data_IF_458900602885
#
_entry.id   IF_458900602885
#
_cell.length_a   1.000
_cell.length_b   1.000
_cell.length_c   1.000
_cell.angle_alpha   90.00
_cell.angle_beta   90.00
_cell.angle_gamma   90.00
#
_symmetry.space_group_name_H-M   'P 1'
#
loop_
_entity.id
_entity.type
_entity.pdbx_description
1 polymer ?
#
# COMPACT_ATOMS: atom_id res chain seq x y z
N UNK A 1 18.53 -2.64 0.25
CA UNK A 1 16.99 -1.53 -0.11
C UNK A 1 16.10 -2.43 0.50
N UNK A 2 15.90 -3.71 0.04
CA UNK A 2 14.50 -4.16 0.51
C UNK A 2 14.45 -4.70 2.21
N UNK A 3 15.94 -5.15 2.26
CA UNK A 3 16.68 -5.21 4.05
C UNK A 3 16.87 -4.43 4.64
N UNK A 4 16.58 -2.90 4.46
CA UNK A 4 16.79 -1.89 5.12
C UNK A 4 15.92 -1.50 6.37
N UNK A 5 15.91 -0.83 7.30
CA UNK A 5 15.27 -0.16 7.95
C UNK A 5 13.81 0.06 8.04
N UNK A 6 12.54 0.07 8.04
CA UNK A 6 11.22 0.78 7.28
C UNK A 6 11.49 2.40 7.87
N UNK A 7 11.14 2.89 6.54
CA UNK A 7 11.19 4.46 6.17
C UNK A 7 9.95 4.30 5.62
N UNK A 8 9.69 6.19 5.29
CA UNK A 8 8.98 6.55 4.54
C UNK A 8 8.95 6.90 3.17
N UNK A 9 10.27 7.26 2.87
CA UNK A 9 11.00 7.27 1.64
C UNK A 9 11.24 5.66 1.27
N UNK A 10 11.41 4.94 1.67
CA UNK A 10 11.14 3.38 1.10
C UNK A 10 10.28 2.71 1.01
N UNK A 11 9.36 3.21 1.64
CA UNK A 11 7.47 3.22 1.32
C UNK A 11 7.47 3.81 0.03
N UNK A 12 7.42 4.93 -0.07
CA UNK A 12 7.14 5.73 -1.10
C UNK A 12 7.96 5.12 -2.52
N UNK A 13 9.12 4.48 -2.23
CA UNK A 13 9.65 3.80 -3.63
C UNK A 13 8.87 2.54 -3.79
N UNK A 14 8.73 1.73 -2.88
CA UNK A 14 7.97 0.40 -2.95
C UNK A 14 6.71 0.57 -3.83
N UNK A 15 5.79 1.73 -3.62
CA UNK A 15 4.75 1.91 -4.16
C UNK A 15 4.85 2.42 -5.88
N UNK A 16 5.82 2.93 -5.32
CA UNK A 16 6.52 3.74 -7.12
C UNK A 16 6.44 2.84 -7.49
N UNK A 17 7.14 1.65 -7.27
CA UNK A 17 7.78 0.24 -7.97
C UNK A 17 6.68 -0.64 -8.63
N UNK A 18 5.62 -1.00 -7.36
CA UNK A 18 4.47 -1.65 -7.77
C UNK A 18 3.54 -1.22 -8.51
N UNK A 19 3.95 0.42 -8.86
CA UNK A 19 2.45 1.00 -9.82
C UNK A 19 3.29 1.61 -11.42
N UNK A 20 4.58 0.81 -11.02
CA UNK A 20 5.42 0.76 -12.55
C UNK A 20 4.52 0.11 -13.55
N UNK A 21 3.81 0.98 -14.82
CA UNK A 21 3.49 0.60 -15.99
C UNK A 21 3.72 -0.46 -16.91
N UNK A 22 5.26 -0.80 -16.94
CA UNK A 22 6.20 -2.09 -17.82
C UNK A 22 6.41 -2.80 -17.00
N UNK A 23 6.38 -2.48 -15.72
CA UNK A 23 7.04 -3.87 -14.87
C UNK A 23 6.48 -3.72 -13.29
N UNK A 24 5.19 -3.57 -12.91
CA UNK A 24 4.81 -3.70 -11.98
C UNK A 24 3.91 -4.36 -11.45
N UNK A 25 2.80 -4.61 -10.34
CA UNK A 25 2.15 -5.68 -10.44
C UNK A 25 0.71 -4.94 -11.48
N UNK A 26 0.66 -6.24 -11.72
CA UNK A 26 -1.14 -5.49 -12.53
C UNK A 26 -2.18 -5.40 -11.49
N UNK A 27 -2.27 -5.56 -10.68
CA UNK A 27 -2.94 -5.69 -9.59
C UNK A 27 -2.86 -4.05 -8.92
N UNK A 28 -1.65 -3.14 -9.04
CA UNK A 28 -1.31 -2.16 -8.13
C UNK A 28 -1.85 -1.40 -9.05
N UNK A 29 -1.04 -1.86 -10.28
CA UNK A 29 -1.56 -0.84 -11.84
C UNK A 29 -3.62 -0.56 -11.71
N UNK A 30 -3.73 -1.33 -12.11
CA UNK A 30 -5.30 -1.16 -12.14
C UNK A 30 -6.33 -0.72 -10.89
N UNK A 31 -5.62 -0.51 -9.86
CA UNK A 31 -6.54 0.16 -8.41
C UNK A 31 -6.69 1.12 -8.90
N UNK A 32 -7.93 2.03 -8.45
CA UNK A 32 -7.81 3.26 -8.35
C UNK A 32 -8.67 3.52 -6.74
N UNK A 33 -8.86 5.09 -6.67
CA UNK A 33 -9.31 5.47 -4.57
C UNK A 33 -10.59 4.74 -4.65
N UNK A 34 -11.47 4.62 -5.88
CA UNK A 34 -12.75 3.60 -5.55
C UNK A 34 -12.69 2.35 -4.89
N UNK A 35 -11.52 1.95 -5.60
CA UNK A 35 -11.21 0.02 -4.93
C UNK A 35 -10.79 -0.02 -3.61
N UNK A 36 -9.74 1.51 -3.17
CA UNK A 36 -9.13 1.18 -2.11
C UNK A 36 -9.77 1.86 -1.16
N UNK A 37 -10.75 2.84 -1.19
CA UNK A 37 -11.61 3.05 0.36
C UNK A 37 -12.22 2.27 1.18
N UNK A 38 -12.93 1.02 0.03
CA UNK A 38 -13.71 0.67 1.48
C UNK A 38 -12.30 -0.33 2.27
N UNK A 39 -11.73 -0.52 1.61
CA UNK A 39 -10.39 -1.79 2.44
C UNK A 39 -9.80 -0.67 3.22
N UNK A 40 -9.55 0.47 2.92
CA UNK A 40 -8.92 1.85 3.40
C UNK A 40 -9.78 1.50 5.25
N UNK A 41 -11.32 1.47 5.09
CA UNK A 41 -12.28 1.75 5.86
C UNK A 41 -12.40 0.78 6.62
N UNK A 42 -11.86 -0.68 6.31
CA UNK A 42 -12.20 -1.65 7.25
C UNK A 42 -11.00 -1.63 8.11
N UNK A 43 -9.71 -1.46 7.65
CA UNK A 43 -8.08 -1.41 8.48
C UNK A 43 -8.62 -0.19 9.58
N UNK A 44 -8.57 0.86 9.00
CA UNK A 44 -9.32 2.52 10.48
C UNK A 44 -10.02 1.71 11.51
N UNK A 45 -10.66 0.76 10.59
CA UNK A 45 -11.91 -0.04 11.83
C UNK A 45 -11.40 -1.33 12.70
N UNK A 46 -10.82 -1.43 12.17
CA UNK A 46 -10.01 -3.12 13.06
C UNK A 46 -8.73 -2.59 13.77
N UNK A 47 -7.97 -0.82 13.59
CA UNK A 47 -6.76 -0.64 14.48
C UNK A 47 -8.14 -0.27 16.26
N UNK A 48 -8.49 0.28 15.78
CA UNK A 48 -9.37 0.32 17.31
C UNK A 48 -9.27 -1.25 17.97
N UNK A 49 -9.56 -2.24 17.43
CA UNK A 49 -9.83 -3.77 17.86
C UNK A 49 -8.66 -4.28 18.34
N UNK A 50 -7.38 -4.00 17.55
CA UNK A 50 -6.18 -4.72 18.09
C UNK A 50 -5.50 -3.91 18.85
N UNK A 51 -5.57 -2.96 18.98
CA UNK A 51 -4.79 -2.14 19.77
C UNK A 51 -5.66 -1.75 21.79
N UNK A 52 -6.45 -3.01 22.12
CA UNK A 52 -7.22 -3.67 23.10
C UNK A 52 -6.59 -5.09 23.56
#
# INVERSE_FOLDING_TARGET
>A
MLTEQASMNKLRWIISALRDAETGCPWDIKQDFASIVPHTIEEECKVPRLMS
#
